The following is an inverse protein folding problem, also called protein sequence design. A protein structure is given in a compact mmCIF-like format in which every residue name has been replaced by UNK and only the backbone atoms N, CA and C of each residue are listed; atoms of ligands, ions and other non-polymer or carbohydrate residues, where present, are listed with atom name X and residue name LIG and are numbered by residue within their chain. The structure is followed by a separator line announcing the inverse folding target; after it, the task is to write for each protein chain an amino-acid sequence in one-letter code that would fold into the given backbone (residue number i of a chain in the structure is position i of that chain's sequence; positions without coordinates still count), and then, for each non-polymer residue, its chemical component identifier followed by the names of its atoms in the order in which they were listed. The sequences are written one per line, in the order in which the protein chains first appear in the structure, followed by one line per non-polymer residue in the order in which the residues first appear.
data_IF_761862123905
#
_entry.id   IF_761862123905
#
_cell.length_a   1.000
_cell.length_b   1.000
_cell.length_c   1.000
_cell.angle_alpha   90.00
_cell.angle_beta   90.00
_cell.angle_gamma   90.00
#
_symmetry.space_group_name_H-M   'P 1'
#
loop_
_entity.id
_entity.type
_entity.pdbx_description
1 polymer ?
#
# COMPACT_ATOMS: atom_id res chain seq x y z
N UNK A 1 -16.72 3.23 -19.77
CA UNK A 1 -15.52 2.64 -19.89
C UNK A 1 -13.83 3.71 -19.73
N UNK A 2 -13.88 5.11 -19.69
CA UNK A 2 -12.84 5.86 -19.93
C UNK A 2 -12.74 5.76 -18.17
N UNK A 3 -13.47 5.63 -17.11
CA UNK A 3 -13.20 6.29 -15.48
C UNK A 3 -12.15 4.80 -15.16
N UNK A 4 -12.50 3.52 -15.45
CA UNK A 4 -12.32 2.34 -15.13
C UNK A 4 -11.13 2.27 -16.06
N UNK A 5 -10.49 3.02 -16.58
CA UNK A 5 -9.17 3.06 -17.46
C UNK A 5 -8.37 3.55 -16.73
N UNK A 6 -8.76 4.29 -15.81
CA UNK A 6 -7.28 4.95 -14.73
C UNK A 6 -6.79 3.22 -14.27
N UNK A 7 -7.46 2.56 -13.79
CA UNK A 7 -7.54 1.52 -13.19
C UNK A 7 -6.46 0.04 -14.08
N UNK A 8 -7.70 0.53 -15.79
CA UNK A 8 -7.17 -0.46 -16.31
C UNK A 8 -5.66 0.30 -16.90
N UNK A 9 -5.40 1.56 -16.98
CA UNK A 9 -4.02 1.75 -17.40
C UNK A 9 -3.04 0.89 -16.71
N UNK A 10 -3.22 0.62 -15.45
CA UNK A 10 -2.11 -0.16 -14.56
C UNK A 10 -1.76 -1.56 -15.19
N UNK A 11 -0.80 -1.76 -15.32
CA UNK A 11 -0.95 -3.17 -15.89
C UNK A 11 -0.78 -3.92 -14.81
N UNK A 12 -1.29 -5.34 -14.87
CA UNK A 12 -1.97 -6.71 -14.34
C UNK A 12 -1.47 -7.67 -14.09
N UNK A 13 -0.40 -8.43 -13.71
CA UNK A 13 -0.16 -9.47 -14.40
C UNK A 13 -0.39 -11.05 -13.55
N UNK A 14 -0.39 -12.12 -14.22
CA UNK A 14 -1.06 -13.28 -13.83
C UNK A 14 0.19 -13.95 -13.24
N UNK A 15 -0.06 -15.17 -11.53
CA UNK A 15 1.23 -14.80 -11.02
C UNK A 15 1.71 -15.58 -11.60
N UNK A 16 2.22 -16.59 -12.76
CA UNK A 16 3.06 -16.63 -13.59
C UNK A 16 3.91 -15.77 -13.75
N UNK A 17 3.58 -14.66 -14.73
CA UNK A 17 4.40 -13.46 -14.77
C UNK A 17 4.69 -12.81 -13.79
N UNK A 18 4.00 -12.50 -12.84
CA UNK A 18 4.43 -12.28 -11.85
C UNK A 18 5.31 -12.76 -10.69
N UNK A 19 5.79 -13.87 -10.74
CA UNK A 19 6.63 -15.05 -10.44
C UNK A 19 7.92 -14.89 -10.79
N UNK A 20 7.93 -14.38 -12.18
CA UNK A 20 9.13 -14.54 -13.25
C UNK A 20 9.73 -12.95 -13.36
N UNK A 21 8.89 -12.09 -12.98
CA UNK A 21 9.32 -10.84 -12.51
C UNK A 21 9.94 -10.60 -11.54
N UNK A 22 10.30 -11.04 -10.72
CA UNK A 22 10.26 -11.15 -9.02
C UNK A 22 11.71 -11.97 -8.72
N UNK A 23 11.68 -13.25 -9.81
CA UNK A 23 12.46 -14.49 -9.58
C UNK A 23 12.24 -15.00 -8.29
N UNK A 24 10.72 -15.30 -8.12
CA UNK A 24 9.94 -16.23 -7.16
C UNK A 24 9.17 -17.20 -7.50
N UNK A 25 8.94 -18.61 -6.60
CA UNK A 25 8.26 -19.33 -6.70
C UNK A 25 7.06 -19.01 -6.65
N UNK A 26 6.00 -19.72 -7.74
CA UNK A 26 4.48 -19.18 -7.63
C UNK A 26 3.98 -19.82 -6.49
N UNK A 27 4.35 -20.64 -5.77
CA UNK A 27 3.91 -20.91 -4.42
C UNK A 27 4.40 -20.24 -3.23
N UNK A 28 5.17 -19.24 -3.46
CA UNK A 28 6.35 -18.48 -2.75
C UNK A 28 5.33 -17.14 -2.87
N UNK A 29 4.64 -16.92 -3.77
CA UNK A 29 3.51 -15.86 -3.79
C UNK A 29 2.12 -16.62 -2.96
N UNK A 30 1.75 -17.45 -3.30
CA UNK A 30 0.78 -17.98 -3.06
C UNK A 30 0.90 -18.06 -1.04
N UNK A 31 1.92 -18.42 -0.96
CA UNK A 31 2.19 -18.18 0.64
C UNK A 31 1.92 -16.80 1.41
N UNK A 32 2.75 -15.81 0.32
CA UNK A 32 2.72 -14.64 0.95
C UNK A 32 1.48 -13.79 1.10
N UNK A 33 0.47 -14.50 0.20
CA UNK A 33 -0.99 -14.12 -0.07
C UNK A 33 -1.47 -14.81 1.06
N UNK A 34 -1.57 -16.01 1.09
CA UNK A 34 -2.01 -16.71 2.33
C UNK A 34 -1.98 -15.93 3.84
N UNK A 35 -0.48 -15.42 3.94
CA UNK A 35 -0.16 -14.54 5.37
C UNK A 35 -0.09 -13.48 5.72
N UNK A 36 -0.94 -12.71 3.98
CA UNK A 36 -1.25 -11.60 4.35
C UNK A 36 -0.62 -10.37 3.64
N UNK A 37 0.85 -10.86 3.68
CA UNK A 37 2.24 -9.57 3.23
C UNK A 37 1.73 -8.89 1.54
N UNK A 38 1.09 -10.00 0.79
CA UNK A 38 0.44 -9.01 -0.41
C UNK A 38 -1.26 -9.74 -0.79
N UNK A 39 -1.53 -8.47 -1.72
CA UNK A 39 -3.23 -8.48 -1.68
C UNK A 39 -3.48 -8.65 -3.12
N UNK A 40 -3.32 -9.54 -3.87
CA UNK A 40 -3.76 -9.44 -5.42
C UNK A 40 -4.96 -9.14 -5.77
N UNK A 41 -5.38 -8.64 -6.53
CA UNK A 41 -6.65 -8.54 -6.62
C UNK A 41 -7.29 -9.98 -7.54
N UNK A 42 -8.43 -9.87 -7.55
CA UNK A 42 -8.77 -11.24 -8.39
C UNK A 42 -9.75 -10.64 -9.59
N UNK A 43 -10.18 -11.50 -10.85
CA UNK A 43 -10.89 -11.49 -11.97
C UNK A 43 -11.75 -11.76 -11.96
N UNK A 44 -12.98 -11.80 -12.25
CA UNK A 44 -14.54 -12.55 -12.40
C UNK A 44 -13.90 -14.53 -11.99
N UNK A 45 -12.82 -14.67 -13.23
CA UNK A 45 -12.83 -16.19 -13.21
C UNK A 45 -12.14 -16.51 -12.12
N UNK A 46 -11.99 -15.54 -10.60
CA UNK A 46 -11.25 -15.58 -9.23
C UNK A 46 -9.76 -16.09 -9.98
N UNK A 47 -9.30 -15.22 -10.93
CA UNK A 47 -7.84 -15.87 -11.30
C UNK A 47 -6.74 -14.32 -10.95
N UNK A 48 -6.00 -14.74 -9.92
CA UNK A 48 -5.39 -13.45 -9.38
C UNK A 48 -4.45 -12.45 -10.72
N UNK A 49 -4.52 -11.13 -10.10
CA UNK A 49 -3.56 -10.51 -10.90
C UNK A 49 -2.79 -9.36 -9.69
N UNK A 50 -1.67 -9.44 -10.16
CA UNK A 50 -0.59 -8.59 -9.76
C UNK A 50 -0.21 -7.27 -10.31
N UNK A 51 -0.51 -6.39 -9.15
CA UNK A 51 -0.33 -5.22 -9.52
C UNK A 51 0.98 -4.29 -9.63
N UNK A 52 1.49 -3.32 -10.33
CA UNK A 52 2.87 -3.08 -10.09
C UNK A 52 3.19 -2.64 -8.62
N UNK A 53 1.70 -2.14 -7.83
CA UNK A 53 2.30 -1.85 -6.05
C UNK A 53 2.73 -3.29 -5.92
N UNK A 54 1.70 -4.56 -5.93
CA UNK A 54 2.02 -5.97 -5.38
C UNK A 54 3.59 -6.42 -6.00
N UNK A 55 4.40 -5.91 -7.14
CA UNK A 55 5.04 -6.42 -7.69
C UNK A 55 6.27 -5.73 -6.52
N UNK A 56 6.24 -4.29 -6.56
CA UNK A 56 7.47 -3.54 -5.85
C UNK A 56 6.79 -4.09 -4.45
N UNK A 57 5.56 -4.46 -3.84
CA UNK A 57 5.91 -5.23 -2.40
C UNK A 57 6.97 -6.57 -2.59
N UNK A 58 6.63 -7.29 -3.59
CA UNK A 58 7.36 -8.70 -3.46
C UNK A 58 8.85 -8.48 -3.80
N UNK A 59 9.35 -7.24 -4.69
CA UNK A 59 10.75 -7.03 -4.63
C UNK A 59 11.11 -6.87 -2.52
N UNK A 60 10.26 -5.78 -2.60
CA UNK A 60 10.75 -5.52 -0.93
C UNK A 60 10.76 -6.23 -0.31
N UNK A 61 9.89 -7.13 -0.21
CA UNK A 61 10.17 -8.50 1.10
C UNK A 61 11.28 -8.87 0.41
N UNK A 62 11.94 -9.42 -0.68
CA UNK A 62 12.78 -9.84 -1.41
C UNK A 62 14.22 -9.56 -0.81
N UNK A 63 14.43 -8.05 -0.81
CA UNK A 63 15.39 -7.53 -0.45
C UNK A 63 15.33 -7.32 1.14
N UNK A 64 14.35 -7.46 1.82
CA UNK A 64 14.54 -8.12 2.94
C UNK A 64 14.90 -9.12 3.67
N UNK A 65 14.70 -9.70 2.99
CA UNK A 65 15.30 -11.50 3.24
C UNK A 65 16.69 -11.88 2.82
N UNK A 66 17.00 -11.26 1.51
CA UNK A 66 18.07 -11.47 1.10
C UNK A 66 19.47 -10.82 1.25
N UNK A 67 18.78 -9.42 1.72
CA UNK A 67 19.78 -8.33 1.34
C UNK A 67 20.10 -7.94 3.45
N UNK A 68 19.18 -8.27 3.90
CA UNK A 68 18.99 -7.75 5.44
C UNK A 68 19.37 -9.20 5.83
N UNK A 69 18.89 -10.30 5.56
CA UNK A 69 18.55 -11.48 6.60
C UNK A 69 17.44 -11.39 7.30
N UNK A 70 16.43 -10.82 6.80
CA UNK A 70 15.38 -10.54 7.71
C UNK A 70 14.58 -11.83 7.74
N UNK A 71 14.07 -13.01 8.71
CA UNK A 71 13.34 -14.03 8.43
C UNK A 71 11.80 -13.44 8.31
N UNK A 72 11.40 -14.61 7.79
CA UNK A 72 9.95 -14.05 7.51
C UNK A 72 9.11 -13.30 8.54
N UNK A 73 9.06 -14.01 9.72
CA UNK A 73 8.42 -12.81 10.45
C UNK A 73 9.04 -12.12 10.91
N UNK A 74 10.20 -11.76 10.60
CA UNK A 74 10.59 -10.34 10.92
C UNK A 74 9.74 -9.23 9.37
N UNK A 75 9.80 -10.08 8.33
CA UNK A 75 9.34 -9.35 7.47
C UNK A 75 7.61 -9.07 7.68
N UNK A 76 6.86 -9.68 8.16
CA UNK A 76 5.46 -9.56 8.48
C UNK A 76 5.57 -8.57 9.65
N UNK A 77 6.55 -8.28 10.48
CA UNK A 77 6.52 -6.99 11.33
C UNK A 77 6.87 -5.93 10.62
N UNK A 78 7.73 -5.84 9.93
CA UNK A 78 8.15 -4.70 9.12
C UNK A 78 7.24 -4.25 8.15
N UNK A 79 6.80 -5.22 7.24
CA UNK A 79 5.48 -4.50 6.83
C UNK A 79 4.46 -3.97 7.34
N UNK A 80 3.97 -4.72 9.01
CA UNK A 80 2.58 -4.28 9.35
C UNK A 80 3.08 -3.17 9.86
N UNK A 81 4.31 -2.41 9.81
CA UNK A 81 5.26 -1.72 11.03
C UNK A 81 5.00 -0.44 9.85
N UNK A 82 5.39 -0.67 8.60
CA UNK A 82 5.13 0.11 7.68
C UNK A 82 3.89 0.63 7.13
N UNK A 83 3.06 -0.01 7.44
CA UNK A 83 1.41 0.33 7.47
C UNK A 83 0.70 1.19 8.17
N UNK A 84 1.09 0.60 9.61
CA UNK A 84 0.51 1.20 10.34
C UNK A 84 1.72 2.49 10.41
N UNK A 85 2.18 2.71 10.18
CA UNK A 85 3.04 4.16 10.18
C UNK A 85 2.12 5.12 8.57
N UNK A 86 2.38 4.70 7.86
CA UNK A 86 1.47 5.30 6.97
C UNK A 86 0.08 5.53 7.41
N UNK A 87 -0.65 4.93 8.17
CA UNK A 87 -1.61 5.12 8.58
C UNK A 87 -1.73 5.91 9.73
N UNK A 88 -0.92 6.41 10.65
CA UNK A 88 -1.10 7.46 11.30
C UNK A 88 -0.41 8.80 10.75
N UNK A 89 0.53 8.18 9.64
CA UNK A 89 0.74 9.69 9.15
C UNK A 89 0.14 10.59 8.29
N UNK A 90 -0.95 9.36 8.00
CA UNK A 90 -2.34 9.91 7.08
C UNK A 90 -2.75 10.72 8.46
N UNK A 91 -3.43 10.09 9.26
CA UNK A 91 -4.12 10.75 10.43
C UNK A 91 -3.81 12.07 11.14
N UNK A 92 -1.95 12.35 11.33
CA UNK A 92 -1.00 13.17 11.74
C UNK A 92 -1.74 14.30 10.54
N UNK A 93 -1.81 14.23 9.71
CA UNK A 93 -1.79 15.56 8.29
C UNK A 93 -3.41 15.92 8.16
N UNK A 94 -4.37 14.92 7.97
CA UNK A 94 -5.62 15.41 8.55
C UNK A 94 -5.97 15.97 9.63
N UNK A 95 -5.21 15.80 10.70
CA UNK A 95 -5.67 16.50 12.33
C UNK A 95 -4.76 17.76 11.95
N UNK A 96 -3.58 18.14 11.10
CA UNK A 96 -3.21 19.21 11.29
C UNK A 96 -4.42 20.46 10.35
N UNK A 97 -4.73 19.72 9.28
CA UNK A 97 -5.42 20.78 8.86
C UNK A 97 -6.75 20.85 9.65
N UNK A 98 -7.26 19.93 9.79
CA UNK A 98 -8.61 20.04 10.91
C UNK A 98 -8.17 21.33 12.46
N UNK A 99 -6.96 21.32 12.51
CA UNK A 99 -6.60 22.26 13.35
C UNK A 99 -5.97 23.72 12.54
N UNK A 100 -5.57 23.81 11.69
CA UNK A 100 -5.33 24.74 11.04
C UNK A 100 -6.95 25.63 10.34
N UNK A 101 -7.59 24.88 9.75
CA UNK A 101 -8.81 24.90 9.65
C UNK A 101 -9.34 25.83 10.38
N UNK A 102 -9.76 24.87 11.56
CA UNK A 102 -10.45 25.99 12.45
C UNK A 102 -9.63 26.71 13.71
N UNK A 103 -8.24 27.05 13.20
CA UNK A 103 -7.42 28.45 14.19
C UNK A 103 -8.11 29.77 12.86
N UNK A 104 -7.57 29.07 11.65
CA UNK A 104 -8.12 30.28 10.80
C UNK A 104 -9.79 30.44 10.91
N UNK A 105 -10.83 30.06 11.03
CA UNK A 105 -12.02 30.57 11.58
C UNK A 105 -12.14 31.27 13.10
N UNK A 106 -11.48 30.79 13.96
CA UNK A 106 -11.29 31.77 14.74
C UNK A 106 -10.79 32.79 14.74
N UNK A 107 -9.48 32.63 14.06
CA UNK A 107 -9.10 33.93 13.57
C UNK A 107 -10.36 35.05 12.83
N UNK A 108 -10.76 34.87 11.77
CA UNK A 108 -11.81 35.57 11.00
C UNK A 108 -12.78 35.81 11.91
N UNK A 109 -13.65 35.00 13.07
CA UNK A 109 -14.37 35.38 14.12
C UNK A 109 -13.58 36.28 14.51
N UNK A 110 -12.79 36.39 15.37
CA UNK A 110 -12.09 37.86 15.97
C UNK A 110 -12.02 38.78 15.87
N UNK A 111 -11.81 38.59 14.10
CA UNK A 111 -11.38 39.63 13.07
C UNK A 111 -12.58 40.59 12.92
N UNK A 112 -13.94 39.81 12.80
CA UNK A 112 -15.39 40.23 12.96
C UNK A 112 -15.41 40.96 14.20
N UNK A 113 -15.15 40.35 14.88
CA UNK A 113 -15.36 40.84 16.62
C UNK A 113 -14.82 42.34 16.58
N UNK A 114 -13.61 42.36 16.34
CA UNK A 114 -12.50 43.66 16.14
C UNK A 114 -13.50 44.51 15.49
N UNK A 115 -13.98 44.56 14.59
CA UNK A 115 -14.53 45.33 13.40
C UNK A 115 -15.72 46.16 14.47
#
# INVERSE_FOLDING_TARGET
MAQDSTQNEDPCYVISIAARMVGMHQQTLRYYERVGLIEPSRTRGNIRLYSPANINRLRQIQRLISDLGVNLAGVEVIINMGQRLQSLEAEIQQLRAEVEHCHTQHQQLRGRASS
#
